data_IF_431006469597
#
_entry.id   IF_431006469597
#
_cell.length_a   1.000
_cell.length_b   1.000
_cell.length_c   1.000
_cell.angle_alpha   90.00
_cell.angle_beta   90.00
_cell.angle_gamma   90.00
#
_symmetry.space_group_name_H-M   'P 1'
#
loop_
_entity.id
_entity.type
_entity.pdbx_description
1 polymer ?
#
# COMPACT_ATOMS: atom_id res chain seq x y z
N UNK A 1 -24.70 11.44 2.71
CA UNK A 1 -24.47 10.80 2.45
C UNK A 1 -23.52 10.49 2.87
N UNK A 2 -23.55 10.15 3.18
CA UNK A 2 -22.08 9.94 3.51
C UNK A 2 -21.62 8.98 3.45
N UNK A 3 -20.59 9.11 2.51
CA UNK A 3 -20.21 7.93 2.60
C UNK A 3 -19.52 7.58 3.18
N UNK A 4 -19.75 6.35 3.89
CA UNK A 4 -18.30 5.76 4.70
C UNK A 4 -17.34 5.34 4.05
N UNK A 5 -16.59 5.99 3.61
CA UNK A 5 -14.91 5.32 3.00
C UNK A 5 -14.50 4.74 4.45
N UNK A 6 -14.27 3.65 3.79
CA UNK A 6 -13.35 2.12 4.48
C UNK A 6 -11.97 2.54 4.22
N UNK A 7 -10.79 2.48 5.62
CA UNK A 7 -9.43 2.71 5.30
C UNK A 7 -9.36 1.31 5.62
N UNK A 8 -7.89 0.86 5.08
CA UNK A 8 -6.58 0.00 5.30
C UNK A 8 -5.98 0.21 5.27
N UNK A 9 -5.21 -1.03 6.55
CA UNK A 9 -4.04 -0.30 6.85
C UNK A 9 -2.87 -0.95 6.14
N UNK A 10 -2.24 -0.75 5.49
CA UNK A 10 -0.81 -1.22 4.66
C UNK A 10 1.05 -1.42 5.12
N UNK A 11 0.94 -2.49 5.54
CA UNK A 11 2.83 -1.94 6.16
C UNK A 11 3.30 -2.91 5.08
N UNK A 12 4.69 -2.54 5.07
CA UNK A 12 5.66 -2.71 3.98
C UNK A 12 6.26 -3.74 5.05
N UNK A 13 6.46 -4.74 4.07
CA UNK A 13 7.41 -5.87 4.89
C UNK A 13 8.19 -6.29 4.95
N UNK A 14 8.76 -5.65 3.51
CA UNK A 14 9.79 -6.66 2.64
C UNK A 14 10.62 -5.20 2.45
N UNK A 15 11.78 -5.55 2.02
CA UNK A 15 12.64 -4.08 1.71
C UNK A 15 12.33 -3.58 0.20
N UNK A 16 12.70 -2.43 -0.10
CA UNK A 16 12.59 -2.18 -1.46
C UNK A 16 13.55 -2.19 -2.53
N UNK A 17 14.80 -2.90 -2.10
CA UNK A 17 15.92 -3.16 -2.44
C UNK A 17 15.58 -4.31 -3.49
N UNK A 18 16.22 -4.20 -4.73
CA UNK A 18 15.72 -5.05 -5.77
C UNK A 18 14.58 -5.17 -6.50
N UNK A 19 13.45 -3.82 -5.96
CA UNK A 19 12.30 -4.03 -6.49
C UNK A 19 12.11 -3.10 -7.81
N UNK A 20 11.31 -3.16 -8.70
CA UNK A 20 11.61 -2.62 -10.21
C UNK A 20 10.65 -1.41 -9.93
N UNK A 21 11.21 -0.47 -10.47
CA UNK A 21 10.94 1.05 -10.31
C UNK A 21 8.89 1.05 -10.32
N UNK A 22 8.55 0.36 -11.24
CA UNK A 22 7.09 0.79 -11.20
C UNK A 22 6.06 0.29 -9.83
N UNK A 23 6.96 -0.44 -8.91
CA UNK A 23 6.18 -1.03 -7.73
C UNK A 23 6.81 -0.05 -6.99
N UNK A 24 8.13 0.36 -7.01
CA UNK A 24 8.52 1.30 -5.71
C UNK A 24 7.59 2.32 -5.79
N UNK A 25 7.18 2.96 -7.03
CA UNK A 25 6.28 3.89 -7.25
C UNK A 25 5.05 3.83 -6.53
N UNK A 26 4.46 2.70 -6.87
CA UNK A 26 3.14 1.94 -6.24
C UNK A 26 3.14 2.07 -4.91
N UNK A 27 4.48 1.66 -3.92
CA UNK A 27 4.46 1.97 -2.49
C UNK A 27 4.67 3.27 -2.20
N UNK A 28 5.31 4.02 -2.80
CA UNK A 28 5.26 5.52 -2.63
C UNK A 28 4.15 5.91 -2.79
N UNK A 29 2.89 5.38 -3.41
CA UNK A 29 1.78 6.37 -3.79
C UNK A 29 1.02 5.94 -2.58
N UNK A 30 1.34 5.22 -2.44
CA UNK A 30 0.49 4.90 -0.82
C UNK A 30 1.30 5.34 0.96
N UNK A 31 2.13 5.73 0.30
CA UNK A 31 2.63 6.49 1.78
C UNK A 31 3.51 5.73 2.24
N UNK A 32 4.24 4.68 2.10
CA UNK A 32 5.10 4.06 2.14
C UNK A 32 6.20 4.58 2.00
N UNK A 33 7.50 4.57 3.09
CA UNK A 33 8.80 4.90 2.65
C UNK A 33 9.97 4.10 2.88
N UNK A 34 9.58 3.20 4.13
CA UNK A 34 10.62 2.13 4.20
C UNK A 34 9.73 0.82 5.24
N UNK A 35 10.81 -0.16 5.11
CA UNK A 35 10.44 -1.35 5.75
C UNK A 35 9.68 -1.27 7.36
N UNK A 36 8.73 -1.82 7.11
CA UNK A 36 7.75 -1.90 8.71
C UNK A 36 7.05 -0.43 8.85
N UNK A 37 7.02 0.36 8.10
CA UNK A 37 6.38 1.62 7.98
C UNK A 37 4.81 0.96 7.78
N UNK A 38 3.55 1.44 8.28
CA UNK A 38 2.42 1.76 8.33
C UNK A 38 1.87 2.77 8.15
N UNK A 39 0.68 2.80 7.33
CA UNK A 39 -0.40 4.21 6.56
C UNK A 39 -1.74 3.40 6.58
N UNK A 40 -2.56 4.35 6.84
CA UNK A 40 -3.71 3.95 6.52
C UNK A 40 -4.24 4.88 4.73
N UNK A 41 -5.28 3.96 3.98
CA UNK A 41 -5.54 3.99 2.95
C UNK A 41 -6.28 4.04 2.68
N UNK A 42 -7.41 4.99 1.82
CA UNK A 42 -8.45 4.72 1.35
C UNK A 42 -8.67 3.57 0.78
N UNK A 43 -9.87 2.57 1.30
CA UNK A 43 -10.05 1.56 0.61
C UNK A 43 -11.33 1.76 -0.45
N UNK A 44 -10.52 2.27 -1.87
CA UNK A 44 -10.49 2.60 -3.15
C UNK A 44 -10.26 1.93 -4.32
N UNK A 45 -10.74 1.20 -5.47
CA UNK A 45 -10.46 0.39 -6.23
C UNK A 45 -8.99 0.92 -6.68
N UNK A 46 -8.66 1.91 -6.75
CA UNK A 46 -7.41 2.37 -7.48
C UNK A 46 -6.42 2.34 -6.20
N UNK A 47 -6.70 2.62 -5.14
CA UNK A 47 -5.93 1.89 -3.90
C UNK A 47 -5.58 0.39 -4.19
N UNK A 48 -7.03 -0.15 -4.41
CA UNK A 48 -7.01 -1.45 -4.39
C UNK A 48 -6.07 -2.10 -5.37
N UNK A 49 -5.75 -1.68 -6.89
CA UNK A 49 -5.15 -1.85 -7.85
C UNK A 49 -3.61 -1.87 -7.23
N UNK A 50 -3.41 -0.78 -6.67
CA UNK A 50 -1.81 -0.36 -6.40
C UNK A 50 -1.23 -1.53 -5.19
N UNK A 51 -2.02 -1.75 -4.85
CA UNK A 51 -1.85 -2.93 -3.67
C UNK A 51 -1.73 -4.12 -3.60
N UNK A 52 -2.62 -3.97 -4.44
CA UNK A 52 -2.49 -5.65 -5.27
C UNK A 52 -1.29 -5.81 -6.20
N UNK A 53 -0.58 -5.12 -6.78
CA UNK A 53 0.67 -4.99 -7.85
C UNK A 53 1.60 -5.46 -6.86
N UNK A 54 1.56 -5.08 -5.32
CA UNK A 54 2.76 -4.88 -4.61
C UNK A 54 2.16 -5.75 -3.40
N UNK A 55 1.20 -6.45 -3.30
CA UNK A 55 0.87 -6.99 -2.33
C UNK A 55 1.69 -7.81 -1.78
N UNK A 56 2.61 -8.60 -3.10
CA UNK A 56 3.74 -9.55 -2.17
C UNK A 56 5.16 -8.95 -1.20
N UNK A 57 5.22 -7.42 -1.17
CA UNK A 57 6.11 -6.49 -0.63
C UNK A 57 4.96 -6.00 0.76
N UNK A 58 3.73 -6.14 0.90
CA UNK A 58 2.72 -5.46 2.02
C UNK A 58 2.41 -6.51 2.88
N UNK A 59 1.84 -6.19 3.83
CA UNK A 59 0.87 -6.96 4.77
C UNK A 59 -0.52 -5.93 4.90
N UNK A 60 -1.51 -6.37 4.59
CA UNK A 60 -2.72 -5.83 4.35
C UNK A 60 -3.47 -5.94 5.82
N UNK A 61 -4.10 -5.41 6.43
CA UNK A 61 -4.42 -5.58 7.68
C UNK A 61 -6.11 -4.56 7.98
N UNK A 62 -6.57 -4.98 8.08
CA UNK A 62 -8.02 -4.45 7.77
C UNK A 62 -8.94 -4.43 8.79
#
# INVERSE_FOLDING_TARGET
>A
MMSTQKTITVTLTKSLSGTVESHRQCVRGLGLRHRHHSVEVLDTPENRGMINKVSYLLKVGG
#
